data_IF_185665541148
#
_entry.id   IF_185665541148
#
_cell.length_a   1.000
_cell.length_b   1.000
_cell.length_c   1.000
_cell.angle_alpha   90.00
_cell.angle_beta   90.00
_cell.angle_gamma   90.00
#
_symmetry.space_group_name_H-M   'P 1'
#
loop_
_entity.id
_entity.type
_entity.pdbx_description
1 polymer ?
#
# COMPACT_ATOMS: atom_id res chain seq x y z
N UNK A 1 -12.74 -30.29 -99.38
CA UNK A 1 -11.44 -30.27 -99.65
C UNK A 1 -10.25 -30.12 -98.44
N UNK A 2 -9.34 -30.76 -98.31
CA UNK A 2 -8.50 -30.86 -97.65
C UNK A 2 -7.87 -29.81 -97.42
N UNK A 3 -7.22 -29.11 -96.17
CA UNK A 3 -5.91 -28.83 -95.95
C UNK A 3 -5.17 -29.09 -94.60
N UNK A 4 -4.09 -29.86 -94.34
CA UNK A 4 -3.49 -30.74 -93.16
C UNK A 4 -2.85 -29.13 -92.94
N UNK A 5 -2.13 -29.33 -92.21
CA UNK A 5 -1.58 -27.67 -91.51
C UNK A 5 -0.54 -28.39 -90.34
N UNK A 6 0.61 -29.01 -90.35
CA UNK A 6 1.59 -29.31 -89.86
C UNK A 6 1.96 -28.61 -88.57
N UNK A 7 1.90 -29.65 -87.19
CA UNK A 7 2.27 -29.48 -86.19
C UNK A 7 3.92 -29.68 -85.52
N UNK A 8 4.41 -28.38 -85.91
CA UNK A 8 6.07 -28.72 -85.36
C UNK A 8 5.66 -28.59 -84.14
N UNK A 9 6.99 -29.76 -83.97
CA UNK A 9 7.35 -30.26 -82.05
C UNK A 9 8.42 -28.99 -81.74
N UNK A 10 7.81 -28.53 -81.12
CA UNK A 10 8.64 -27.38 -79.85
C UNK A 10 8.45 -28.10 -78.94
N UNK A 11 9.70 -29.25 -78.00
CA UNK A 11 9.92 -29.83 -77.16
C UNK A 11 10.71 -28.31 -76.53
N UNK A 12 9.80 -28.00 -75.01
CA UNK A 12 9.84 -26.82 -74.12
C UNK A 12 10.22 -28.17 -72.99
N UNK A 13 11.21 -28.27 -72.97
CA UNK A 13 12.09 -28.64 -71.79
C UNK A 13 11.70 -27.74 -70.56
N UNK A 14 10.46 -28.53 -69.75
CA UNK A 14 10.56 -27.90 -68.54
C UNK A 14 11.36 -28.44 -67.34
N UNK A 15 12.59 -27.51 -67.18
CA UNK A 15 13.45 -27.57 -65.86
C UNK A 15 12.78 -27.73 -64.69
N UNK A 16 12.12 -28.87 -64.14
CA UNK A 16 11.15 -28.45 -62.69
C UNK A 16 12.29 -28.69 -61.75
N UNK A 17 13.45 -27.31 -61.26
CA UNK A 17 13.78 -27.08 -59.92
C UNK A 17 12.71 -27.38 -59.24
N UNK A 18 12.81 -28.68 -58.19
CA UNK A 18 12.08 -28.77 -57.06
C UNK A 18 13.14 -28.07 -56.13
N UNK A 19 12.88 -26.94 -55.88
CA UNK A 19 12.73 -26.16 -54.61
C UNK A 19 12.96 -26.76 -53.82
N UNK A 20 13.53 -27.97 -53.00
CA UNK A 20 12.94 -28.21 -51.07
C UNK A 20 12.77 -27.06 -50.44
N UNK A 21 12.03 -26.55 -50.52
CA UNK A 21 12.04 -25.86 -49.42
C UNK A 21 11.73 -26.44 -47.74
N UNK A 22 13.29 -26.59 -47.49
CA UNK A 22 13.22 -27.06 -45.95
C UNK A 22 12.44 -26.26 -45.42
N UNK A 23 11.64 -26.32 -45.07
CA UNK A 23 11.03 -25.42 -43.46
C UNK A 23 11.45 -26.27 -42.63
N UNK A 24 12.26 -25.45 -42.03
CA UNK A 24 13.30 -25.45 -40.89
C UNK A 24 11.99 -25.17 -39.73
N UNK A 25 11.32 -26.06 -39.77
CA UNK A 25 10.38 -26.26 -38.16
C UNK A 25 11.00 -26.44 -37.00
N UNK A 26 12.13 -25.16 -36.81
CA UNK A 26 12.52 -24.85 -35.56
C UNK A 26 11.11 -25.11 -34.87
N UNK A 27 11.12 -25.93 -34.18
CA UNK A 27 10.07 -25.98 -32.94
C UNK A 27 10.75 -25.36 -31.68
N UNK A 28 10.57 -24.03 -32.60
CA UNK A 28 10.25 -23.13 -30.77
C UNK A 28 9.60 -23.20 -30.16
N UNK A 29 9.28 -24.54 -29.39
CA UNK A 29 8.28 -24.79 -28.00
C UNK A 29 9.04 -23.94 -27.15
N UNK A 30 8.72 -22.55 -27.15
CA UNK A 30 8.59 -21.26 -26.27
C UNK A 30 7.56 -21.70 -25.99
N UNK A 31 7.68 -22.77 -24.98
CA UNK A 31 6.25 -22.29 -23.70
C UNK A 31 6.33 -21.10 -23.35
N UNK A 32 5.07 -20.58 -22.79
CA UNK A 32 4.88 -19.51 -23.30
C UNK A 32 5.61 -19.30 -21.55
N UNK A 33 6.44 -18.33 -21.55
CA UNK A 33 7.09 -17.83 -20.24
C UNK A 33 6.29 -17.98 -19.47
N UNK A 34 6.00 -18.48 -18.39
CA UNK A 34 5.07 -18.21 -17.46
C UNK A 34 5.72 -16.81 -16.91
N UNK A 35 5.01 -15.99 -16.61
CA UNK A 35 5.19 -14.31 -15.87
C UNK A 35 6.23 -14.95 -14.86
N UNK A 36 7.76 -14.98 -14.82
CA UNK A 36 8.41 -15.44 -13.86
C UNK A 36 8.09 -14.47 -12.54
N UNK A 37 7.85 -14.89 -11.35
CA UNK A 37 7.51 -14.53 -10.21
C UNK A 37 8.87 -13.80 -9.93
N UNK A 38 8.92 -12.04 -9.94
CA UNK A 38 9.85 -11.67 -9.39
C UNK A 38 9.99 -11.36 -8.17
N UNK A 39 10.58 -12.01 -7.53
CA UNK A 39 10.94 -12.35 -5.63
C UNK A 39 11.69 -11.66 -5.04
N UNK A 40 11.83 -10.11 -4.60
CA UNK A 40 12.79 -9.82 -4.13
C UNK A 40 12.82 -8.89 -3.00
N UNK A 41 13.97 -8.44 -2.40
CA UNK A 41 13.70 -7.45 -0.90
C UNK A 41 13.91 -5.66 -1.69
N UNK A 42 13.05 -5.20 -1.69
CA UNK A 42 13.01 -3.95 -1.91
C UNK A 42 13.96 -3.09 -1.39
N UNK A 43 14.73 -2.09 -1.92
CA UNK A 43 15.63 -1.50 -1.41
C UNK A 43 15.57 -0.48 -0.14
N UNK A 44 14.37 0.19 -0.07
CA UNK A 44 13.74 0.47 0.87
C UNK A 44 13.04 -0.05 2.13
N UNK A 45 13.49 -1.52 2.13
CA UNK A 45 13.01 -2.48 2.88
C UNK A 45 13.69 -2.98 3.95
N UNK A 46 15.16 -2.92 2.85
CA UNK A 46 16.25 -4.05 2.91
C UNK A 46 16.74 -3.79 4.53
N UNK A 47 16.33 -2.36 5.50
CA UNK A 47 17.05 -2.75 6.80
C UNK A 47 15.78 -3.03 7.82
N UNK A 48 14.66 -3.72 7.32
CA UNK A 48 13.63 -4.70 8.14
C UNK A 48 14.49 -5.95 8.89
N UNK A 49 13.89 -6.50 10.00
CA UNK A 49 14.69 -7.58 10.65
C UNK A 49 13.56 -8.13 11.07
N UNK A 50 12.69 -9.21 10.51
CA UNK A 50 13.24 -9.49 9.21
C UNK A 50 12.90 -9.29 7.79
N UNK A 51 13.43 -9.22 6.84
CA UNK A 51 13.54 -8.55 5.26
C UNK A 51 12.03 -9.52 4.93
N UNK A 52 11.83 -8.33 4.21
CA UNK A 52 10.27 -9.19 3.49
C UNK A 52 11.14 -9.33 1.95
N UNK A 53 10.17 -10.68 1.37
CA UNK A 53 10.43 -11.39 0.42
C UNK A 53 9.23 -11.12 -0.27
N UNK A 54 9.33 -9.94 -1.32
CA UNK A 54 7.98 -9.29 -2.32
C UNK A 54 8.36 -9.99 -3.43
N UNK A 55 6.87 -10.19 -3.70
CA UNK A 55 6.65 -10.33 -5.39
C UNK A 55 6.55 -9.07 -5.87
N UNK A 56 7.30 -7.39 -6.73
CA UNK A 56 6.94 -6.86 -6.84
C UNK A 56 6.19 -6.47 -8.12
N UNK A 57 5.67 -7.37 -8.33
CA UNK A 57 4.78 -7.45 -9.73
C UNK A 57 3.52 -6.84 -9.14
N UNK A 58 3.20 -7.23 -7.88
CA UNK A 58 1.50 -7.11 -7.52
C UNK A 58 1.82 -5.80 -6.92
N UNK A 59 0.54 -5.11 -6.31
CA UNK A 59 -0.03 -4.01 -5.85
C UNK A 59 0.47 -4.83 -4.40
N UNK A 60 1.49 -4.14 -3.20
CA UNK A 60 1.48 -4.88 -2.14
C UNK A 60 1.80 -3.73 -0.61
N UNK A 61 1.20 -4.81 0.69
CA UNK A 61 1.53 -3.98 1.65
C UNK A 61 1.80 -4.82 2.71
N UNK A 62 3.31 -4.20 3.08
CA UNK A 62 4.15 -5.53 4.11
C UNK A 62 3.72 -4.34 5.90
N UNK A 63 4.17 -5.79 6.77
CA UNK A 63 3.68 -5.41 7.75
C UNK A 63 4.56 -6.13 9.30
N UNK A 64 5.44 -5.69 9.82
CA UNK A 64 6.08 -6.26 11.01
C UNK A 64 5.20 -5.89 12.14
N UNK A 65 5.01 -7.29 13.09
CA UNK A 65 4.97 -6.53 14.52
C UNK A 65 5.96 -7.57 15.36
N UNK A 66 5.76 -6.89 16.75
CA UNK A 66 6.57 -7.24 17.66
C UNK A 66 6.29 -8.74 18.08
N UNK A 67 4.90 -9.24 17.81
CA UNK A 67 5.33 -10.52 18.34
C UNK A 67 4.83 -11.79 16.89
N UNK A 68 4.90 -12.97 17.54
CA UNK A 68 4.20 -13.84 16.43
C UNK A 68 2.70 -14.37 16.88
N UNK A 69 2.14 -13.87 18.06
CA UNK A 69 0.85 -14.34 18.32
C UNK A 69 0.01 -13.80 16.98
N UNK A 70 -1.40 -14.08 16.75
CA UNK A 70 -2.37 -14.44 16.23
C UNK A 70 -3.08 -12.72 15.77
N UNK A 71 -2.57 -12.67 14.52
CA UNK A 71 -2.66 -11.09 13.18
C UNK A 71 -4.06 -11.31 13.01
N UNK A 72 -4.70 -10.30 13.37
CA UNK A 72 -6.06 -9.97 12.71
C UNK A 72 -6.46 -8.47 11.91
N UNK A 73 -6.92 -8.90 10.76
CA UNK A 73 -6.77 -8.05 9.65
C UNK A 73 -8.24 -8.05 9.31
N UNK A 74 -8.85 -6.56 9.20
CA UNK A 74 -10.23 -6.10 8.15
C UNK A 74 -9.62 -5.35 7.10
N UNK A 75 -9.70 -6.00 5.78
CA UNK A 75 -9.46 -5.61 4.61
C UNK A 75 -10.94 -5.17 3.86
N UNK A 76 -10.78 -4.28 3.16
CA UNK A 76 -11.75 -4.09 1.99
C UNK A 76 -11.55 -3.84 0.58
N UNK A 77 -11.75 -4.60 -0.54
CA UNK A 77 -11.29 -4.38 -1.81
C UNK A 77 -11.38 -3.54 -2.40
N UNK A 78 -10.87 -2.94 -3.50
CA UNK A 78 -10.80 -2.08 -4.78
C UNK A 78 -12.13 -2.86 -5.44
N UNK A 79 -13.34 -1.85 -5.29
CA UNK A 79 -14.32 -2.01 -6.15
C UNK A 79 -15.76 -2.82 -5.39
N UNK A 80 -17.17 -2.68 -5.67
CA UNK A 80 -18.29 -3.14 -5.59
C UNK A 80 -18.44 -4.72 -5.32
N UNK A 81 -17.70 -5.34 -6.32
CA UNK A 81 -17.33 -7.30 -6.94
C UNK A 81 -16.26 -7.94 -5.92
N UNK A 82 -16.56 -8.69 -5.24
CA UNK A 82 -15.41 -9.66 -5.02
C UNK A 82 -14.45 -10.45 -5.74
N UNK A 83 -14.72 -9.89 -6.93
CA UNK A 83 -13.89 -10.55 -7.96
C UNK A 83 -12.48 -9.42 -7.68
N UNK A 84 -12.02 -8.47 -6.79
CA UNK A 84 -10.71 -8.71 -6.41
C UNK A 84 -10.23 -9.93 -5.87
N UNK A 85 -9.94 -10.99 -6.91
CA UNK A 85 -9.76 -11.92 -7.41
C UNK A 85 -8.49 -12.68 -6.56
N UNK A 86 -7.67 -11.36 -6.16
CA UNK A 86 -5.83 -11.76 -6.12
C UNK A 86 -5.33 -10.93 -4.83
N UNK A 87 -6.47 -10.80 -3.57
CA UNK A 87 -6.07 -10.49 -2.54
C UNK A 87 -5.87 -11.74 -1.59
N UNK A 88 -4.70 -11.53 -1.56
CA UNK A 88 -4.17 -12.53 -0.82
C UNK A 88 -3.05 -12.16 0.77
N UNK A 89 -2.83 -12.73 1.72
CA UNK A 89 -2.03 -13.01 2.91
C UNK A 89 -0.82 -13.96 2.49
N UNK A 90 0.25 -12.98 2.25
CA UNK A 90 1.68 -14.26 2.48
C UNK A 90 2.33 -14.08 4.63
N UNK A 91 2.19 -15.16 4.63
CA UNK A 91 2.15 -15.34 6.17
C UNK A 91 3.71 -15.92 6.24
N UNK A 92 4.21 -16.26 5.73
CA UNK A 92 4.86 -17.36 5.84
C UNK A 92 6.88 -16.35 5.01
N UNK A 93 6.40 -14.84 4.36
CA UNK A 93 7.49 -13.73 3.69
C UNK A 93 8.37 -14.76 3.31
N UNK A 94 7.58 -15.63 1.83
CA UNK A 94 8.17 -16.29 0.67
C UNK A 94 7.91 -15.41 -0.57
N UNK A 95 6.74 -14.58 -1.02
CA UNK A 95 6.71 -13.96 -1.71
C UNK A 95 5.78 -14.41 -2.77
N UNK A 96 5.66 -15.83 -2.42
CA UNK A 96 4.55 -16.83 -3.42
C UNK A 96 3.06 -17.07 -2.73
N UNK A 97 2.40 -17.12 -3.22
CA UNK A 97 1.57 -17.99 -2.73
C UNK A 97 0.82 -19.56 -2.78
N UNK A 98 1.28 -19.54 -1.26
CA UNK A 98 1.15 -21.13 -0.83
C UNK A 98 -0.11 -21.38 -0.06
N UNK A 99 -1.21 -22.06 -0.61
CA UNK A 99 -2.49 -22.61 -0.77
C UNK A 99 -2.69 -23.45 0.89
N UNK A 100 -1.30 -23.63 1.59
CA UNK A 100 -1.26 -24.47 2.62
C UNK A 100 -0.88 -23.43 3.94
N UNK A 101 -0.33 -22.72 3.14
CA UNK A 101 0.47 -21.50 4.37
C UNK A 101 -0.03 -20.02 4.32
N UNK A 102 -0.59 -19.84 3.42
CA UNK A 102 -0.97 -18.62 2.92
C UNK A 102 -2.77 -18.11 2.61
N UNK A 103 -3.12 -17.36 2.92
CA UNK A 103 -4.70 -17.06 3.07
C UNK A 103 -5.14 -16.03 1.77
N UNK A 104 -5.97 -16.75 1.02
CA UNK A 104 -6.32 -15.97 -0.10
C UNK A 104 -7.78 -15.45 0.35
N UNK A 105 -8.46 -14.05 0.20
CA UNK A 105 -9.23 -13.58 0.67
C UNK A 105 -10.68 -13.44 0.07
N UNK A 106 -11.38 -14.09 0.35
CA UNK A 106 -12.79 -14.56 -0.16
C UNK A 106 -13.69 -13.76 -0.09
N UNK A 107 -13.99 -13.34 1.62
CA UNK A 107 -14.82 -12.61 2.06
C UNK A 107 -14.19 -11.69 2.91
N UNK A 108 -14.71 -10.58 2.43
CA UNK A 108 -13.87 -9.18 2.90
C UNK A 108 -15.38 -8.41 4.37
N UNK A 109 -16.45 -9.05 4.38
CA UNK A 109 -17.13 -8.55 5.55
C UNK A 109 -16.47 -9.35 6.73
N UNK A 110 -15.36 -10.11 6.91
CA UNK A 110 -15.58 -10.78 8.54
C UNK A 110 -13.57 -10.04 8.54
N UNK A 111 -13.11 -10.20 9.64
CA UNK A 111 -11.53 -10.37 10.00
C UNK A 111 -11.37 -11.82 9.44
N UNK A 112 -10.22 -11.25 8.96
CA UNK A 112 -8.85 -12.61 9.12
C UNK A 112 -7.69 -12.62 9.95
N UNK A 113 -7.62 -13.89 10.20
CA UNK A 113 -6.95 -14.29 11.36
C UNK A 113 -5.77 -15.37 11.47
N UNK A 114 -4.53 -15.27 11.63
CA UNK A 114 -3.46 -15.61 10.91
C UNK A 114 -2.15 -15.57 12.01
N UNK A 115 -1.37 -16.23 11.71
CA UNK A 115 -0.02 -16.20 12.03
C UNK A 115 1.01 -15.97 11.32
N UNK A 116 1.60 -14.64 11.92
CA UNK A 116 3.23 -14.60 10.47
C UNK A 116 4.39 -15.38 11.23
N UNK A 117 4.95 -16.33 10.36
CA UNK A 117 6.06 -16.78 10.69
C UNK A 117 7.11 -16.20 11.56
N UNK A 118 7.44 -14.98 10.43
CA UNK A 118 8.54 -13.94 10.91
C UNK A 118 8.06 -12.83 12.00
N UNK A 119 7.30 -12.74 12.31
CA UNK A 119 6.77 -11.49 12.80
C UNK A 119 6.18 -10.68 11.59
N UNK A 120 6.52 -10.57 10.33
CA UNK A 120 6.12 -9.93 8.80
C UNK A 120 5.07 -10.92 8.17
N UNK A 121 4.06 -9.90 7.40
CA UNK A 121 3.60 -10.48 6.48
C UNK A 121 3.29 -9.75 5.66
N UNK A 122 3.06 -10.04 4.41
CA UNK A 122 2.60 -9.36 3.21
C UNK A 122 1.21 -9.24 2.90
N UNK A 123 0.67 -8.12 2.45
CA UNK A 123 -0.74 -8.35 1.70
C UNK A 123 -0.45 -7.72 0.46
N UNK A 124 -1.25 -8.43 -0.84
CA UNK A 124 -1.24 -8.36 -1.76
C UNK A 124 -2.40 -7.89 -2.19
N UNK A 125 -2.52 -7.87 -3.45
CA UNK A 125 -3.66 -7.20 -4.23
C UNK A 125 -4.13 -5.54 -4.25
N UNK A 126 -5.08 -5.25 -5.03
CA UNK A 126 -5.64 -4.02 -5.01
C UNK A 126 -6.37 -3.96 -3.66
N UNK A 127 -6.45 -3.11 -2.56
CA UNK A 127 -6.98 -3.09 -1.39
C UNK A 127 -7.63 -1.51 -0.96
N UNK A 128 -8.60 -0.87 -0.58
CA UNK A 128 -8.91 0.01 -0.24
C UNK A 128 -8.94 0.47 0.84
N UNK A 129 -8.95 -0.85 1.83
CA UNK A 129 -9.06 -0.27 3.45
C UNK A 129 -8.60 -1.17 4.34
N UNK A 130 -7.70 -1.25 4.59
CA UNK A 130 -7.03 -1.84 5.85
C UNK A 130 -7.17 -1.65 7.42
N UNK A 131 -7.34 -2.46 8.08
CA UNK A 131 -7.39 -2.07 9.57
C UNK A 131 -6.28 -2.86 10.21
N UNK A 132 -5.74 -2.88 10.86
CA UNK A 132 -4.20 -3.22 11.38
C UNK A 132 -4.41 -3.04 13.14
N UNK A 133 -5.07 -2.41 13.65
CA UNK A 133 -5.22 -2.02 14.87
C UNK A 133 -5.17 -3.65 15.80
N UNK A 134 -4.08 -3.16 17.20
CA UNK A 134 -4.27 -3.91 17.28
C UNK A 134 -3.29 -5.22 17.46
N UNK A 135 -2.32 -5.27 16.48
CA UNK A 135 -1.62 -6.26 16.07
C UNK A 135 -0.01 -6.16 16.56
N UNK A 136 -0.17 -5.32 17.35
CA UNK A 136 1.19 -4.93 18.24
C UNK A 136 2.55 -4.37 17.00
N UNK A 137 1.90 -4.04 15.82
CA UNK A 137 2.72 -3.51 15.06
C UNK A 137 4.05 -2.35 14.55
N UNK A 138 5.39 -2.90 14.41
CA UNK A 138 5.93 -1.34 14.70
C UNK A 138 6.46 -0.95 13.36
N UNK A 139 6.31 -2.05 12.27
CA UNK A 139 6.45 -1.07 11.49
C UNK A 139 5.47 -1.37 10.01
N UNK A 140 4.84 -0.86 9.22
CA UNK A 140 4.28 -0.45 8.15
C UNK A 140 4.55 0.25 7.04
N UNK A 141 4.10 -0.78 6.05
CA UNK A 141 4.76 0.14 4.69
C UNK A 141 3.53 -0.45 3.29
N UNK A 142 3.29 0.65 2.89
CA UNK A 142 1.69 1.08 2.14
C UNK A 142 2.02 1.70 1.27
N UNK A 143 2.93 1.94 0.30
CA UNK A 143 3.62 2.93 -0.40
C UNK A 143 3.25 2.09 -1.81
N UNK A 144 3.47 0.72 -2.10
CA UNK A 144 2.99 -0.03 -3.20
C UNK A 144 1.82 -0.20 -3.50
N UNK A 145 0.55 0.58 -2.54
CA UNK A 145 -0.94 -0.47 -2.85
C UNK A 145 -1.82 1.10 -2.88
N UNK A 146 -1.29 1.88 -4.34
CA UNK A 146 -1.79 2.98 -4.30
C UNK A 146 -3.26 3.62 -4.26
N UNK A 147 -4.34 2.03 -4.30
CA UNK A 147 -5.42 2.11 -4.22
C UNK A 147 -6.14 2.57 -2.64
N UNK A 148 -5.62 2.42 -1.91
CA UNK A 148 -5.41 2.50 -0.16
C UNK A 148 -6.61 3.59 0.28
N UNK A 149 -7.24 3.60 0.55
CA UNK A 149 -7.75 5.27 1.29
C UNK A 149 -8.32 5.20 2.45
N UNK A 150 -8.28 3.92 3.48
CA UNK A 150 -8.64 4.26 4.62
C UNK A 150 -7.50 3.29 5.20
N UNK A 151 -6.70 3.39 6.21
CA UNK A 151 -5.66 3.13 6.58
C UNK A 151 -5.63 2.90 8.61
N UNK A 152 -6.12 2.21 9.26
CA UNK A 152 -6.43 1.84 10.65
C UNK A 152 -4.91 1.54 11.22
N UNK A 153 -4.04 2.26 11.85
CA UNK A 153 -2.92 1.67 12.45
C UNK A 153 -2.77 1.54 14.21
N UNK A 154 -3.65 2.24 14.33
CA UNK A 154 -4.00 2.46 16.03
C UNK A 154 -3.95 1.32 16.95
N UNK A 155 -3.33 1.41 18.30
CA UNK A 155 -3.54 0.49 19.14
C UNK A 155 -2.06 -0.60 18.66
N UNK A 156 -1.08 0.06 17.93
CA UNK A 156 -0.29 -1.00 17.97
C UNK A 156 1.29 -0.30 18.74
N UNK A 157 2.62 -0.57 18.31
CA UNK A 157 3.98 -0.62 18.90
C UNK A 157 5.32 0.47 17.90
N UNK A 158 4.21 1.18 17.18
CA UNK A 158 4.56 2.39 16.12
C UNK A 158 5.60 3.06 16.63
N UNK A 159 6.90 3.27 16.76
CA UNK A 159 8.08 4.25 17.06
C UNK A 159 7.72 5.52 16.44
N UNK A 160 8.06 7.11 16.40
CA UNK A 160 7.84 8.41 15.98
C UNK A 160 8.27 8.02 14.80
N UNK A 161 9.62 7.02 14.27
CA UNK A 161 10.95 7.12 13.25
C UNK A 161 9.74 6.11 12.39
N UNK A 162 8.82 5.27 12.81
CA UNK A 162 8.57 4.23 12.05
C UNK A 162 6.74 4.67 11.87
N UNK A 163 5.93 5.82 12.04
CA UNK A 163 5.44 6.39 11.89
C UNK A 163 5.86 7.72 10.63
N UNK A 164 6.73 8.44 10.84
CA UNK A 164 7.19 9.42 10.19
C UNK A 164 7.62 8.78 8.95
N UNK A 165 8.48 7.19 8.94
CA UNK A 165 8.04 7.01 7.56
C UNK A 165 7.22 5.89 6.67
N UNK A 166 6.05 5.93 7.20
CA UNK A 166 4.55 5.10 7.19
C UNK A 166 4.25 6.36 6.31
N UNK A 167 4.37 7.46 7.47
CA UNK A 167 3.57 8.98 6.90
C UNK A 167 4.00 9.90 5.21
N UNK A 168 5.34 9.44 5.22
CA UNK A 168 5.66 9.75 4.16
C UNK A 168 6.07 9.11 3.10
N UNK A 169 5.46 8.17 3.24
CA UNK A 169 5.51 7.31 1.91
C UNK A 169 3.57 6.78 1.74
N UNK A 170 3.02 7.24 2.61
CA UNK A 170 1.48 7.20 1.83
C UNK A 170 1.32 7.27 0.46
N UNK A 171 0.59 6.96 -0.08
CA UNK A 171 0.25 6.99 -1.29
C UNK A 171 -0.47 8.84 -1.64
N UNK A 172 0.16 9.28 -2.85
CA UNK A 172 -0.59 10.64 -2.33
C UNK A 172 -1.72 10.67 -3.68
N UNK A 173 -3.46 11.28 -3.13
CA UNK A 173 -4.69 11.15 -3.84
C UNK A 173 -4.73 12.53 -4.32
N UNK A 174 -5.07 12.53 -5.38
CA UNK A 174 -5.64 13.77 -5.99
C UNK A 174 -6.88 14.12 -5.80
N UNK A 175 -7.31 15.41 -5.46
CA UNK A 175 -8.02 16.00 -4.60
C UNK A 175 -9.30 15.90 -5.08
N UNK A 176 -9.81 15.23 -5.87
CA UNK A 176 -11.45 15.09 -6.57
C UNK A 176 -11.90 13.50 -5.96
N UNK A 177 -10.94 12.85 -5.14
CA UNK A 177 -11.39 11.66 -4.97
C UNK A 177 -11.73 11.86 -3.08
N UNK A 178 -12.65 11.42 -2.48
CA UNK A 178 -12.96 11.07 -0.95
C UNK A 178 -11.57 11.03 -0.63
N UNK A 179 -11.45 11.72 0.45
CA UNK A 179 -10.29 12.35 1.32
C UNK A 179 -9.89 11.13 2.15
N UNK A 180 -8.54 10.48 1.72
CA UNK A 180 -7.97 9.17 2.21
C UNK A 180 -7.82 9.70 3.76
N UNK A 181 -7.61 8.63 4.87
CA UNK A 181 -7.58 8.57 5.79
C UNK A 181 -7.08 7.97 6.86
N UNK A 182 -5.96 8.39 7.85
CA UNK A 182 -5.42 7.47 8.76
C UNK A 182 -6.04 7.46 9.96
N UNK A 183 -5.60 5.85 10.73
CA UNK A 183 -6.39 6.48 12.54
C UNK A 183 -4.51 6.05 12.95
N UNK A 184 -4.51 6.63 13.20
CA UNK A 184 -2.87 6.68 14.01
C UNK A 184 -3.25 6.34 15.28
N UNK A 185 -3.47 6.76 16.21
CA UNK A 185 -3.78 5.99 17.69
C UNK A 185 -5.59 6.14 18.51
N UNK A 186 -5.20 5.96 19.88
CA UNK A 186 -6.72 5.14 20.18
C UNK A 186 -6.37 6.23 21.34
N UNK A 187 -6.70 6.77 21.61
CA UNK A 187 -6.52 7.80 23.01
C UNK A 187 -6.87 7.30 24.30
N UNK A 188 -7.18 6.16 24.72
CA UNK A 188 -7.88 4.83 25.42
C UNK A 188 -6.23 4.12 26.09
N UNK A 189 -5.90 3.75 24.84
CA UNK A 189 -4.85 2.41 25.11
C UNK A 189 -3.93 2.23 23.70
N UNK A 190 -3.02 2.98 23.64
CA UNK A 190 -2.18 2.76 22.00
C UNK A 190 -0.36 3.03 22.72
N UNK A 191 0.45 2.44 22.04
CA UNK A 191 1.90 2.50 22.37
C UNK A 191 2.35 3.30 21.06
N UNK A 192 1.60 3.69 20.22
CA UNK A 192 2.17 4.23 19.16
C UNK A 192 2.51 5.66 19.50
N UNK A 193 4.10 6.06 18.99
CA UNK A 193 4.18 7.28 19.18
C UNK A 193 3.73 8.25 17.93
N UNK A 194 2.73 8.73 18.44
CA UNK A 194 2.59 10.19 17.04
C UNK A 194 2.67 11.52 17.53
N UNK A 195 3.51 12.10 16.84
CA UNK A 195 4.01 13.72 17.22
C UNK A 195 3.14 14.47 16.23
N UNK A 196 4.05 15.76 16.39
CA UNK A 196 3.37 16.83 15.16
C UNK A 196 4.11 16.42 13.88
N UNK A 197 5.14 16.07 13.75
CA UNK A 197 5.85 15.84 12.71
C UNK A 197 5.59 14.35 12.13
N UNK A 198 4.76 13.44 12.91
CA UNK A 198 4.02 12.51 11.61
C UNK A 198 2.53 13.04 10.95
N UNK A 199 1.79 14.07 12.32
CA UNK A 199 0.66 14.95 11.84
C UNK A 199 1.11 15.22 10.58
N UNK A 200 2.11 16.41 10.23
CA UNK A 200 2.27 16.91 9.10
C UNK A 200 2.67 16.50 8.24
N UNK A 201 3.37 15.29 8.22
CA UNK A 201 4.05 14.24 7.54
C UNK A 201 2.87 13.70 6.69
N UNK A 202 1.43 13.50 7.16
CA UNK A 202 0.31 12.81 6.71
C UNK A 202 -0.45 13.75 5.58
N UNK A 203 -0.73 14.84 6.91
CA UNK A 203 -1.11 16.44 5.61
C UNK A 203 -0.37 16.67 4.58
N UNK A 204 1.35 16.46 4.39
CA UNK A 204 1.77 17.05 3.67
C UNK A 204 1.47 15.51 1.82
N UNK A 205 0.94 14.58 2.60
CA UNK A 205 0.77 13.71 1.70
C UNK A 205 -1.19 13.62 1.16
N UNK A 206 -1.76 14.71 1.83
CA UNK A 206 -2.91 14.96 1.35
C UNK A 206 -4.32 14.26 2.09
N UNK A 207 -3.54 13.28 3.36
CA UNK A 207 -4.50 12.68 3.98
C UNK A 207 -4.89 13.21 4.87
N UNK A 208 -5.89 12.70 6.02
CA UNK A 208 -6.80 12.92 7.03
C UNK A 208 -5.86 12.20 8.12
N UNK A 209 -5.00 12.70 9.29
CA UNK A 209 -5.17 12.01 10.12
C UNK A 209 -6.29 11.84 11.39
N UNK A 210 -6.65 10.90 11.79
CA UNK A 210 -7.27 10.37 12.58
C UNK A 210 -6.93 9.98 14.01
N UNK A 211 -7.88 10.26 15.15
CA UNK A 211 -7.44 9.22 16.40
C UNK A 211 -8.57 8.77 16.47
N UNK A 212 -9.14 7.45 17.59
CA UNK A 212 -9.68 7.32 18.29
C UNK A 212 -10.50 7.65 19.73
N UNK A 213 -11.31 8.10 20.03
CA UNK A 213 -11.63 8.38 21.39
C UNK A 213 -12.92 6.95 21.58
N UNK A 214 -12.49 6.12 22.27
CA UNK A 214 -13.29 5.08 22.68
C UNK A 214 -13.46 4.41 20.48
N UNK A 215 -14.87 3.95 20.88
CA UNK A 215 -15.02 3.60 19.01
C UNK A 215 -15.08 4.64 17.84
N UNK A 216 -15.09 6.38 18.49
CA UNK A 216 -15.51 7.35 17.22
C UNK A 216 -13.96 7.77 16.86
N UNK A 217 -13.98 7.85 15.48
CA UNK A 217 -12.95 8.50 14.74
C UNK A 217 -13.31 10.19 14.58
N UNK A 218 -12.24 10.62 15.26
CA UNK A 218 -12.34 12.53 15.36
C UNK A 218 -10.69 12.49 14.66
N UNK A 219 -10.80 14.09 13.95
CA UNK A 219 -9.68 14.04 13.65
C UNK A 219 -8.58 14.20 14.66
N UNK A 220 -7.54 13.62 14.46
CA UNK A 220 -6.30 13.78 14.78
C UNK A 220 -4.95 15.17 14.36
N UNK A 221 -5.40 16.28 15.67
CA UNK A 221 -4.78 17.71 14.94
C UNK A 221 -3.70 17.97 16.15
N UNK A 222 -2.77 18.22 15.68
CA UNK A 222 -1.21 19.08 16.28
C UNK A 222 -1.81 19.83 17.60
N UNK A 223 -1.65 19.81 18.81
CA UNK A 223 -2.26 20.33 19.96
C UNK A 223 -1.71 21.91 19.86
N UNK A 224 -2.64 22.98 19.84
CA UNK A 224 -2.02 24.24 19.94
C UNK A 224 -0.69 24.63 21.36
N UNK A 225 0.19 25.31 20.88
CA UNK A 225 1.20 25.39 21.68
C UNK A 225 0.86 26.25 22.69
N UNK A 226 1.32 25.11 23.98
CA UNK A 226 0.65 25.94 25.49
C UNK A 226 0.65 26.83 25.53
N UNK A 227 -0.29 27.93 25.62
CA UNK A 227 0.34 29.12 25.93
C UNK A 227 1.89 28.58 27.19
N UNK A 228 2.89 29.97 26.78
CA UNK A 228 4.06 30.12 27.81
C UNK A 228 3.33 30.24 29.17
N UNK A 229 3.82 29.06 30.52
CA UNK A 229 3.49 29.70 31.41
C UNK A 229 3.59 30.96 32.28
N UNK A 230 5.03 30.84 31.31
CA UNK A 230 6.05 31.65 32.03
C UNK A 230 5.80 33.55 31.45
N UNK A 231 4.98 33.85 30.69
CA UNK A 231 4.49 34.93 29.85
C UNK A 231 3.58 35.95 31.30
N UNK A 232 3.72 36.23 32.28
CA UNK A 232 3.18 36.70 33.45
C UNK A 232 1.87 37.39 32.59
N UNK A 233 0.99 37.61 32.71
CA UNK A 233 -0.19 38.22 32.05
C UNK A 233 0.01 39.80 32.36
N UNK A 234 0.38 40.50 31.22
CA UNK A 234 0.43 42.19 30.89
C UNK A 234 -0.35 42.56 32.22
N UNK A 235 0.57 42.68 33.50
CA UNK A 235 0.04 43.75 34.26
C UNK A 235 -0.80 44.81 34.10
N UNK A 236 -1.74 44.56 34.40
CA UNK A 236 -2.49 46.10 33.72
C UNK A 236 -2.49 47.06 34.94
N UNK A 237 -1.78 48.11 34.40
CA UNK A 237 -1.11 49.32 35.46
C UNK A 237 -2.75 49.96 35.63
N UNK A 238 -2.64 49.89 37.15
CA UNK A 238 -3.59 51.21 37.58
C UNK A 238 -3.62 52.05 37.12
N UNK A 239 -4.66 52.43 35.87
CA UNK A 239 -4.78 54.19 35.60
C UNK A 239 -5.26 54.41 36.61
N UNK A 240 -4.26 55.64 37.36
CA UNK A 240 -4.19 56.58 38.62
C UNK A 240 -5.12 57.62 37.95
N UNK A 241 -6.17 57.93 38.12
CA UNK A 241 -6.89 59.04 37.59
C UNK A 241 -6.22 60.67 38.10
N UNK A 242 -5.92 60.88 36.95
CA UNK A 242 -5.34 62.45 37.04
C UNK A 242 -6.67 63.27 37.08
N UNK A 243 -6.55 64.26 38.38
CA UNK A 243 -7.41 64.68 38.74
C UNK A 243 -7.47 66.60 37.54
N UNK A 244 -8.61 66.28 37.40
CA UNK A 244 -9.08 67.68 36.50
C UNK A 244 -8.89 69.25 37.10
N UNK A 245 -7.72 69.41 37.03
CA UNK A 245 -7.93 70.89 37.50
C UNK A 245 -8.73 71.77 36.74
N UNK A 246 -9.99 72.14 37.22
CA UNK A 246 -10.93 73.31 37.03
C UNK A 246 -10.42 74.26 36.83
N UNK A 247 -9.96 75.09 35.33
CA UNK A 247 -9.79 76.25 35.07
C UNK A 247 -11.04 76.84 35.07
N UNK A 248 -11.34 78.13 35.93
CA UNK A 248 -12.20 79.47 36.06
C UNK A 248 -11.84 80.08 35.21
#
# INVERSE_FOLDING_TARGET
>A
MKRIVNLRKGALLLLLVATTLVVNCSKDNKEPEMPTTQVEVPEHLKDWTPQPKIDVKQPYMVFLSANTASTSLTLTALGSTPTATDVWVDTNNNGLFDKEKDIRITDFTKPVTFNATDKLFTVYGKVKLVNTNLNALTNADVRSNPSITKLDVSQNKMSEEALLALATHLPVHTATATSATIVLRNTKADENVVTDAVLNAVKTKKWIALKKEGDTEVPDVPEPPKPDADKEAPKVGTITEATATAYN
#
